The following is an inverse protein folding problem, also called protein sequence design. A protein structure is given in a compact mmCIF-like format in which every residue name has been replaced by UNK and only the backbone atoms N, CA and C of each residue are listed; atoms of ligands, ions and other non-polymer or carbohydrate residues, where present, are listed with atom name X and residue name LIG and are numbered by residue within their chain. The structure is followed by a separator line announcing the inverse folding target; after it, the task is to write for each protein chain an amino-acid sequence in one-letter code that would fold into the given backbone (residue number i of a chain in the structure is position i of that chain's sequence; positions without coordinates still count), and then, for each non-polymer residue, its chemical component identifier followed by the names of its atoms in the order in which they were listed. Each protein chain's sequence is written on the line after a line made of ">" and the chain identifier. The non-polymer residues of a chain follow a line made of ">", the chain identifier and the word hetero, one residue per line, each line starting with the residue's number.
data_IF_081074379357
#
_entry.id   IF_081074379357
#
_cell.length_a   1.000
_cell.length_b   1.000
_cell.length_c   1.000
_cell.angle_alpha   90.00
_cell.angle_beta   90.00
_cell.angle_gamma   90.00
#
_symmetry.space_group_name_H-M   'P 1'
#
loop_
_entity.id
_entity.type
_entity.pdbx_description
1 polymer ?
#
# COMPACT_ATOMS: atom_id res chain seq x y z
N UNK A 1 43.27 29.29 11.14
CA UNK A 1 42.73 30.07 10.02
C UNK A 1 41.59 28.76 9.45
N UNK A 2 42.72 27.92 9.21
CA UNK A 2 42.35 26.13 8.92
C UNK A 2 41.25 25.77 9.83
N UNK A 3 41.15 25.84 11.29
CA UNK A 3 40.25 25.47 12.01
C UNK A 3 38.79 26.06 11.98
N UNK A 4 38.76 27.42 11.21
CA UNK A 4 37.09 28.08 11.75
C UNK A 4 37.04 27.41 9.78
N UNK A 5 37.58 27.38 9.05
CA UNK A 5 37.00 27.11 7.77
C UNK A 5 36.37 25.48 7.78
N UNK A 6 36.88 24.48 9.06
CA UNK A 6 36.44 23.35 9.31
C UNK A 6 35.34 23.44 9.71
N UNK A 7 35.00 24.43 10.87
CA UNK A 7 33.80 24.53 11.66
C UNK A 7 32.49 25.36 11.13
N UNK A 8 33.15 25.77 9.99
CA UNK A 8 32.22 26.99 9.21
C UNK A 8 31.55 25.76 8.15
N UNK A 9 32.34 24.86 7.75
CA UNK A 9 31.23 24.02 6.81
C UNK A 9 31.07 22.59 7.29
N UNK A 10 31.36 22.50 8.95
CA UNK A 10 30.54 21.66 9.64
C UNK A 10 28.90 22.28 9.92
N UNK A 11 29.07 23.59 10.50
CA UNK A 11 27.83 24.43 10.38
C UNK A 11 27.41 24.36 8.88
N UNK A 12 27.42 24.45 8.14
CA UNK A 12 26.63 24.20 6.52
C UNK A 12 26.27 23.45 6.52
N UNK A 13 27.03 21.92 6.55
CA UNK A 13 26.16 20.48 6.31
C UNK A 13 25.04 20.83 7.31
N UNK A 14 24.88 21.12 8.73
CA UNK A 14 23.68 20.88 9.89
C UNK A 14 22.68 21.76 9.09
N UNK A 15 22.58 22.62 8.45
CA UNK A 15 21.49 23.57 7.99
C UNK A 15 21.40 23.59 6.39
N UNK A 16 21.79 22.05 6.05
CA UNK A 16 20.68 21.86 4.73
C UNK A 16 19.03 21.08 5.76
N UNK A 17 18.41 21.66 5.65
CA UNK A 17 16.75 20.98 5.72
C UNK A 17 16.92 19.74 5.42
N UNK A 18 16.68 18.88 5.87
CA UNK A 18 16.05 17.55 6.03
C UNK A 18 14.47 17.80 5.68
N UNK A 19 13.79 18.17 4.29
CA UNK A 19 13.11 18.52 3.68
C UNK A 19 12.88 16.79 3.72
N UNK A 20 11.59 16.39 4.50
CA UNK A 20 10.91 15.76 4.13
C UNK A 20 9.87 15.65 2.65
N UNK A 21 10.30 15.10 1.62
CA UNK A 21 9.87 15.22 0.47
C UNK A 21 8.17 14.98 0.88
N UNK A 22 7.28 15.43 1.55
CA UNK A 22 6.04 15.55 0.92
C UNK A 22 5.62 14.97 -0.43
N UNK A 23 4.81 13.94 -0.33
CA UNK A 23 4.65 13.40 -1.88
C UNK A 23 3.69 14.58 -2.15
N UNK A 24 3.34 15.29 -3.24
CA UNK A 24 2.35 15.52 -4.10
C UNK A 24 1.57 14.50 -4.97
N UNK A 25 0.08 15.41 -5.48
CA UNK A 25 -0.46 14.43 -6.15
C UNK A 25 0.37 14.17 -7.53
N UNK A 26 0.78 15.42 -7.55
CA UNK A 26 1.68 15.55 -9.63
C UNK A 26 2.45 14.61 -9.51
N UNK A 27 3.59 14.57 -8.23
CA UNK A 27 4.43 13.35 -8.08
C UNK A 27 3.95 12.17 -7.77
N UNK A 28 2.93 11.72 -8.04
CA UNK A 28 2.50 10.34 -7.54
C UNK A 28 1.91 10.11 -9.28
N UNK A 29 1.28 10.98 -9.70
CA UNK A 29 1.18 10.57 -11.82
C UNK A 29 1.94 10.94 -12.11
N UNK A 30 3.32 11.58 -12.09
CA UNK A 30 4.03 11.74 -13.16
C UNK A 30 5.23 10.45 -12.53
N UNK A 31 5.39 9.46 -12.14
CA UNK A 31 6.24 8.56 -12.10
C UNK A 31 5.83 7.05 -11.32
N UNK A 32 5.10 6.31 -12.95
CA UNK A 32 4.19 5.69 -12.94
C UNK A 32 5.06 4.36 -12.76
N UNK A 33 6.32 4.38 -13.01
CA UNK A 33 7.53 3.56 -12.45
C UNK A 33 7.81 2.95 -11.33
N UNK A 34 7.61 4.36 -10.56
CA UNK A 34 7.84 4.57 -8.87
C UNK A 34 6.01 4.16 -7.93
N UNK A 35 5.52 4.85 -8.71
CA UNK A 35 3.80 5.16 -7.94
C UNK A 35 2.88 4.36 -8.83
N UNK A 36 2.78 3.29 -8.23
CA UNK A 36 1.97 2.72 -9.17
C UNK A 36 0.32 2.41 -8.92
N UNK A 37 -0.23 2.79 -10.28
CA UNK A 37 -1.80 3.33 -9.87
C UNK A 37 -2.45 2.08 -9.86
N UNK A 38 -2.98 1.11 -8.84
CA UNK A 38 -3.45 -0.23 -8.76
C UNK A 38 -5.35 -0.13 -8.04
N UNK A 39 -5.95 1.26 -8.07
CA UNK A 39 -7.45 1.51 -8.37
C UNK A 39 -7.51 2.72 -8.76
N UNK A 40 -8.58 3.17 -9.38
CA UNK A 40 -9.43 4.05 -9.46
C UNK A 40 -10.90 4.26 -9.71
N UNK A 41 -10.98 5.15 -9.50
CA UNK A 41 -12.78 5.42 -9.31
C UNK A 41 -13.11 6.69 -9.34
N UNK A 42 -14.56 7.06 -9.36
CA UNK A 42 -15.13 8.51 -9.17
C UNK A 42 -14.35 9.17 -7.64
N UNK A 43 -14.32 7.95 -6.57
CA UNK A 43 -14.22 8.71 -5.50
C UNK A 43 -12.71 9.31 -4.95
N UNK A 44 -11.64 8.83 -5.85
CA UNK A 44 -9.84 8.76 -5.80
C UNK A 44 -9.44 7.60 -6.80
N UNK A 45 -8.31 8.11 -6.35
CA UNK A 45 -7.05 6.76 -6.60
C UNK A 45 -6.03 5.94 -5.58
N UNK A 46 -5.48 5.04 -5.76
CA UNK A 46 -4.95 4.25 -4.95
C UNK A 46 -3.88 3.86 -5.72
N UNK A 47 -2.27 4.55 -4.92
CA UNK A 47 -1.10 3.55 -5.90
C UNK A 47 -0.56 3.17 -4.82
N UNK A 48 0.90 2.59 -5.12
CA UNK A 48 1.49 1.35 -4.08
C UNK A 48 3.22 1.84 -4.69
N UNK A 49 3.65 2.48 -3.80
CA UNK A 49 4.91 2.97 -4.26
C UNK A 49 5.87 1.48 -3.96
N UNK A 50 6.42 1.41 -5.25
CA UNK A 50 7.31 -0.13 -5.62
C UNK A 50 8.61 -0.17 -4.84
N UNK A 51 9.16 1.11 -4.16
CA UNK A 51 10.31 0.52 -3.74
C UNK A 51 10.28 0.63 -2.20
N UNK A 52 9.05 0.23 -1.52
CA UNK A 52 8.57 0.40 -0.27
C UNK A 52 8.07 -1.25 0.50
N UNK A 53 7.94 -2.25 -1.13
CA UNK A 53 7.28 -3.47 -1.04
C UNK A 53 8.80 -3.97 -0.04
N UNK A 54 8.36 -4.95 0.75
CA UNK A 54 9.32 -5.89 1.49
C UNK A 54 8.69 -6.88 1.94
N UNK A 55 9.12 -8.07 1.65
CA UNK A 55 8.82 -9.74 2.37
C UNK A 55 8.89 -9.56 3.66
N UNK A 56 8.34 -9.28 4.13
CA UNK A 56 8.86 -9.81 6.05
C UNK A 56 8.37 -11.44 6.35
N UNK A 57 7.86 -12.16 5.77
CA UNK A 57 7.80 -13.39 5.70
C UNK A 57 7.34 -14.39 4.08
N UNK A 58 8.41 -15.02 4.09
CA UNK A 58 7.89 -16.49 3.47
C UNK A 58 7.81 -17.63 3.56
N UNK A 59 6.82 -17.83 4.12
CA UNK A 59 6.38 -19.21 4.88
C UNK A 59 5.43 -19.98 4.22
N UNK A 60 5.51 -20.70 2.75
CA UNK A 60 3.58 -21.42 2.53
C UNK A 60 3.30 -22.36 3.30
N UNK A 61 2.05 -22.49 3.62
CA UNK A 61 0.95 -21.50 2.99
C UNK A 61 1.08 -19.55 3.01
N UNK A 62 1.42 -19.60 4.11
CA UNK A 62 1.55 -17.79 4.65
C UNK A 62 2.80 -17.18 4.07
N UNK A 63 2.42 -16.07 4.10
CA UNK A 63 2.92 -14.83 3.77
C UNK A 63 2.79 -13.66 4.40
N UNK A 64 3.96 -12.59 4.27
CA UNK A 64 3.24 -11.22 4.79
C UNK A 64 4.26 -9.81 4.10
N UNK A 65 3.89 -9.28 3.72
CA UNK A 65 4.03 -8.38 2.96
C UNK A 65 4.15 -6.95 3.16
N UNK A 66 4.76 -6.28 3.49
CA UNK A 66 4.61 -4.66 3.91
C UNK A 66 4.87 -3.97 2.92
N UNK A 67 3.72 -2.98 2.55
CA UNK A 67 4.61 -1.74 1.60
C UNK A 67 3.55 -0.09 2.41
N UNK A 68 4.15 1.06 1.22
CA UNK A 68 3.30 1.96 1.50
C UNK A 68 2.11 2.14 0.12
N UNK A 69 1.04 2.39 0.55
CA UNK A 69 0.29 3.36 -0.17
C UNK A 69 -0.23 4.48 -0.29
N UNK A 70 -0.56 4.97 -1.10
CA UNK A 70 -1.35 6.43 -1.18
C UNK A 70 -2.56 6.97 -1.57
N UNK A 71 -3.74 6.74 -1.11
CA UNK A 71 -4.96 6.79 -1.56
C UNK A 71 -5.25 8.69 -1.80
N UNK A 72 -5.57 8.82 -2.55
CA UNK A 72 -6.43 10.02 -3.28
C UNK A 72 -8.03 10.22 -2.76
N UNK A 73 -8.06 11.20 -2.14
CA UNK A 73 -9.40 11.40 -2.15
C UNK A 73 -9.87 12.83 -3.12
N UNK A 74 -10.83 12.66 -3.64
CA UNK A 74 -11.15 13.46 -4.32
C UNK A 74 -12.39 14.81 -3.96
N UNK A 75 -12.95 13.61 -2.69
CA UNK A 75 -14.06 14.58 -2.13
C UNK A 75 -13.60 15.59 -1.50
N UNK A 76 -12.35 14.89 -0.43
CA UNK A 76 -11.79 15.65 0.90
C UNK A 76 -10.45 16.70 0.16
N UNK A 77 -10.08 16.59 -1.16
CA UNK A 77 -8.48 16.79 -1.94
C UNK A 77 -7.18 16.78 -0.97
N UNK A 78 -7.78 15.49 -0.28
CA UNK A 78 -6.31 15.37 0.56
C UNK A 78 -5.92 13.50 -0.24
N UNK A 79 -4.15 13.29 0.34
CA UNK A 79 -3.48 12.61 -0.14
C UNK A 79 -3.35 11.80 1.31
N UNK A 80 -3.55 10.51 1.73
CA UNK A 80 -3.07 9.70 2.59
C UNK A 80 -2.18 8.95 2.17
N UNK A 81 -0.86 8.66 2.98
CA UNK A 81 -0.08 7.80 2.93
C UNK A 81 -0.46 6.75 3.65
N UNK A 82 -0.44 5.62 3.52
CA UNK A 82 -0.94 4.60 4.23
C UNK A 82 0.51 3.92 4.28
N UNK A 83 1.19 3.18 5.40
CA UNK A 83 1.93 2.11 5.53
C UNK A 83 1.59 0.64 6.00
N UNK A 84 1.30 -0.21 5.19
CA UNK A 84 0.56 -1.37 5.27
C UNK A 84 0.96 -2.39 5.73
N UNK A 85 0.49 -3.46 6.40
CA UNK A 85 0.61 -5.12 6.60
C UNK A 85 0.20 -5.58 5.86
N UNK A 86 0.45 -6.64 4.80
CA UNK A 86 -0.87 -7.19 4.30
C UNK A 86 -0.28 -9.12 5.06
N UNK A 87 -1.21 -10.03 4.98
CA UNK A 87 -1.22 -11.32 5.34
C UNK A 87 -2.39 -12.07 4.24
N UNK A 88 -1.09 -13.25 3.84
CA UNK A 88 -2.38 -13.96 2.85
C UNK A 88 -1.96 -15.28 3.54
N UNK A 89 -2.66 -16.04 3.21
CA UNK A 89 -2.87 -17.76 3.51
C UNK A 89 -3.94 -18.10 2.28
N UNK A 90 -2.89 -18.98 1.40
CA UNK A 90 -3.53 -19.69 0.31
C UNK A 90 -4.28 -20.73 0.61
N UNK A 91 -4.05 -21.21 2.25
CA UNK A 91 -5.16 -22.44 2.59
C UNK A 91 -6.77 -21.50 2.46
N UNK A 92 -7.30 -20.16 2.00
CA UNK A 92 -8.12 -19.12 1.85
C UNK A 92 -7.90 -18.26 0.64
N UNK A 93 -7.36 -18.74 -0.40
CA UNK A 93 -7.41 -17.99 -1.84
C UNK A 93 -8.64 -18.70 -2.58
N UNK A 94 -9.05 -17.24 -3.34
CA UNK A 94 -10.23 -17.73 -3.94
C UNK A 94 -10.26 -19.33 -4.87
N UNK A 95 -8.81 -19.33 -5.10
CA UNK A 95 -8.90 -20.54 -6.23
C UNK A 95 -9.24 -21.97 -5.13
N UNK A 96 -8.46 -21.91 -4.25
CA UNK A 96 -8.72 -23.10 -2.97
C UNK A 96 -10.15 -22.92 -2.47
N UNK A 97 -10.80 -21.80 -2.24
CA UNK A 97 -12.21 -21.71 -1.91
C UNK A 97 -12.95 -22.20 -2.72
N UNK A 98 -12.89 -22.15 -4.45
CA UNK A 98 -12.90 -22.96 -5.33
C UNK A 98 -13.47 -24.09 -5.54
N UNK A 99 -11.88 -24.84 -4.94
CA UNK A 99 -12.09 -26.55 -5.13
C UNK A 99 -12.30 -27.05 -3.82
N UNK A 100 -12.54 -26.34 -2.77
CA UNK A 100 -13.88 -26.61 -1.27
C UNK A 100 -14.64 -26.73 -1.19
N UNK A 101 -15.73 -25.66 -2.08
CA UNK A 101 -16.44 -25.34 -1.74
C UNK A 101 -17.45 -26.52 -2.76
N UNK A 102 -18.96 -26.60 -2.10
CA UNK A 102 -19.94 -28.03 -3.05
C UNK A 102 -21.15 -26.64 -3.91
N UNK A 103 -20.75 -25.49 -3.82
CA UNK A 103 -22.25 -24.85 -4.45
C UNK A 103 -21.24 -23.22 -4.84
N UNK A 104 -22.25 -22.61 -6.39
CA UNK A 104 -21.73 -21.27 -6.06
C UNK A 104 -22.26 -20.15 -4.91
N UNK A 105 -23.47 -20.92 -4.14
CA UNK A 105 -23.95 -19.82 -3.29
C UNK A 105 -22.59 -20.02 -2.20
N UNK A 106 -22.26 -20.78 -1.57
CA UNK A 106 -21.26 -21.63 -0.47
C UNK A 106 -19.80 -20.71 -0.74
N UNK A 107 -19.84 -20.70 -2.76
CA UNK A 107 -18.36 -20.05 -2.75
C UNK A 107 -18.44 -18.80 -2.34
N UNK A 108 -19.76 -18.26 -2.88
CA UNK A 108 -19.67 -16.52 -3.19
C UNK A 108 -19.63 -16.23 -1.52
N UNK A 109 -20.57 -16.95 -0.77
CA UNK A 109 -20.33 -16.68 0.54
C UNK A 109 -19.06 -16.66 1.30
N UNK A 110 -18.30 -17.62 1.13
CA UNK A 110 -16.81 -17.82 1.70
C UNK A 110 -15.77 -17.00 1.29
N UNK A 111 -15.90 -16.68 0.08
CA UNK A 111 -15.08 -15.11 -0.79
C UNK A 111 -15.42 -14.06 -0.23
N UNK A 112 -16.73 -13.67 -0.07
CA UNK A 112 -17.06 -12.51 0.27
C UNK A 112 -16.79 -12.52 2.03
N UNK A 113 -16.82 -13.14 3.02
CA UNK A 113 -16.15 -13.43 4.43
C UNK A 113 -14.30 -13.49 4.40
N UNK A 114 -14.32 -13.91 3.60
CA UNK A 114 -12.35 -14.28 3.75
C UNK A 114 -11.73 -15.22 2.28
N UNK A 115 -10.99 -14.00 1.55
CA UNK A 115 -10.32 -14.22 0.27
C UNK A 115 -8.62 -14.44 0.38
N UNK A 116 -8.53 -14.66 1.72
CA UNK A 116 -6.69 -14.85 2.27
C UNK A 116 -6.47 -13.88 2.16
N UNK A 117 -6.76 -12.69 2.24
CA UNK A 117 -5.68 -11.59 2.72
C UNK A 117 -6.64 -10.73 4.01
N UNK A 118 -5.66 -10.65 4.91
CA UNK A 118 -5.71 -9.68 5.62
C UNK A 118 -4.81 -8.15 5.26
N UNK A 119 -4.80 -7.25 6.01
CA UNK A 119 -4.02 -5.96 6.36
C UNK A 119 -4.37 -5.59 7.88
N UNK A 120 -3.12 -4.66 8.20
CA UNK A 120 -3.09 -3.99 8.86
C UNK A 120 -2.66 -2.38 8.83
N UNK A 121 -2.78 -1.33 8.70
CA UNK A 121 -2.52 -0.22 8.49
C UNK A 121 -1.68 0.42 9.93
N UNK A 122 -0.76 0.12 9.99
CA UNK A 122 0.42 0.67 10.91
C UNK A 122 0.78 2.24 11.27
N UNK A 123 0.69 2.82 10.19
CA UNK A 123 0.73 4.03 10.10
C UNK A 123 -0.40 5.27 9.42
N UNK A 124 -0.43 6.30 9.38
CA UNK A 124 -1.07 7.32 8.55
C UNK A 124 -0.72 8.75 8.75
N UNK A 125 -0.58 9.12 7.39
CA UNK A 125 -0.17 10.47 7.18
C UNK A 125 -0.98 11.70 6.16
N UNK A 126 -1.39 12.11 6.34
CA UNK A 126 -2.08 12.83 5.53
C UNK A 126 -1.91 14.40 4.66
N UNK A 127 -1.89 14.38 3.67
CA UNK A 127 -1.41 15.52 2.77
C UNK A 127 -2.40 16.28 1.72
N UNK A 128 -2.17 17.88 2.28
CA UNK A 128 -2.78 18.39 0.95
C UNK A 128 -2.54 17.58 -0.63
N UNK A 129 -3.25 18.31 -1.92
CA UNK A 129 -2.54 17.91 -3.25
C UNK A 129 -0.76 18.19 -3.05
N UNK A 130 -0.65 19.84 -2.28
CA UNK A 130 0.75 20.11 -3.32
C UNK A 130 1.44 19.30 -1.69
N UNK A 131 1.30 18.63 -1.23
CA UNK A 131 2.38 17.76 -0.15
C UNK A 131 2.28 18.54 1.43
N UNK A 132 1.80 19.19 1.05
CA UNK A 132 1.94 20.14 2.92
C UNK A 132 1.12 19.27 3.73
N UNK A 133 2.35 18.95 5.19
CA UNK A 133 1.27 17.71 5.92
C UNK A 133 -0.39 18.57 6.34
N UNK A 134 -1.42 17.60 6.49
CA UNK A 134 -2.59 17.98 7.10
C UNK A 134 -2.74 18.03 8.01
N UNK A 135 -2.25 16.31 8.32
CA UNK A 135 -2.42 15.84 9.35
C UNK A 135 -0.99 14.84 9.75
N UNK A 136 -0.31 15.12 10.57
CA UNK A 136 0.90 14.48 10.97
C UNK A 136 1.00 12.83 11.47
N UNK A 137 2.10 12.37 11.35
CA UNK A 137 1.59 10.60 11.48
C UNK A 137 1.07 9.74 12.22
N UNK A 138 0.23 9.62 12.32
CA UNK A 138 -1.20 8.71 13.39
C UNK A 138 -0.56 7.33 13.39
N UNK A 139 0.08 7.00 14.64
CA UNK A 139 0.28 5.16 14.63
C UNK A 139 -0.97 4.60 15.01
N UNK A 140 -1.22 3.62 14.44
CA UNK A 140 -2.55 2.86 14.94
C UNK A 140 -1.84 1.46 15.59
N UNK A 141 -2.71 1.34 16.29
CA UNK A 141 -2.75 0.00 16.97
C UNK A 141 -4.14 -0.70 16.71
N UNK A 142 -4.27 -1.25 15.61
CA UNK A 142 -5.54 -2.28 15.05
C UNK A 142 -5.29 -3.54 15.15
N UNK A 143 -6.79 -4.16 15.21
CA UNK A 143 -6.43 -5.32 14.52
C UNK A 143 -6.61 -5.42 13.31
N UNK A 144 -5.87 -6.52 12.48
CA UNK A 144 -6.12 -7.25 11.20
C UNK A 144 -7.43 -6.85 10.63
N UNK A 145 -7.68 -6.27 9.24
CA UNK A 145 -9.02 -6.21 8.96
C UNK A 145 -8.93 -6.69 7.37
N UNK A 146 -10.22 -7.60 7.42
CA UNK A 146 -10.39 -8.38 6.12
C UNK A 146 -10.86 -7.58 4.64
N UNK A 147 -9.81 -7.22 3.73
CA UNK A 147 -10.79 -6.16 2.79
C UNK A 147 -11.64 -6.83 1.79
N UNK A 148 -12.09 -5.63 1.40
CA UNK A 148 -13.35 -5.83 0.83
C UNK A 148 -12.82 -6.48 -0.59
N UNK A 149 -13.14 -7.05 -1.45
CA UNK A 149 -12.93 -7.70 -2.97
C UNK A 149 -12.86 -6.36 -3.89
N UNK A 150 -11.98 -5.81 -4.68
CA UNK A 150 -11.89 -5.20 -5.39
C UNK A 150 -11.83 -3.50 -5.01
N UNK A 151 -11.71 -3.47 -3.27
CA UNK A 151 -11.23 -2.36 -2.59
C UNK A 151 -10.06 -1.61 -3.05
N UNK A 152 -9.40 -0.41 -2.75
CA UNK A 152 -8.34 -0.22 -2.64
C UNK A 152 -7.45 -0.70 -2.08
N UNK A 153 -7.73 -0.89 -0.90
CA UNK A 153 -6.98 -1.92 0.04
C UNK A 153 -6.39 -3.69 -0.51
N UNK A 154 -7.40 -4.05 -1.52
CA UNK A 154 -7.62 -5.55 -1.86
C UNK A 154 -6.51 -5.08 -2.83
N UNK A 155 -6.85 -4.57 -3.95
CA UNK A 155 -5.74 -4.07 -5.06
C UNK A 155 -4.51 -3.96 -4.97
N UNK A 156 -4.51 -3.23 -3.29
CA UNK A 156 -2.82 -2.88 -3.17
C UNK A 156 -1.85 -3.96 -2.67
N UNK A 157 -2.77 -5.08 -1.48
CA UNK A 157 -2.49 -6.02 -1.75
C UNK A 157 -2.43 -6.91 -2.37
N UNK A 158 -2.97 -7.26 -3.36
CA UNK A 158 -2.64 -8.17 -4.85
C UNK A 158 -1.47 -7.86 -5.22
N UNK A 159 -1.62 -6.01 -5.66
CA UNK A 159 0.08 -6.04 -6.75
C UNK A 159 1.12 -5.79 -5.49
N UNK A 160 1.08 -5.80 -4.57
CA UNK A 160 2.04 -6.24 -3.74
C UNK A 160 2.60 -7.43 -3.62
N UNK A 161 1.50 -8.43 -3.88
CA UNK A 161 2.08 -10.05 -3.84
C UNK A 161 2.90 -9.82 -5.29
N UNK A 162 1.98 -9.88 -5.96
CA UNK A 162 2.76 -10.41 -7.74
C UNK A 162 3.97 -9.38 -7.63
N UNK A 163 4.03 -8.10 -7.45
CA UNK A 163 5.39 -7.62 -7.44
C UNK A 163 6.61 -8.31 -6.75
N UNK A 164 6.09 -8.99 -5.60
CA UNK A 164 7.17 -9.62 -4.71
C UNK A 164 6.94 -10.87 -5.66
N UNK A 165 6.28 -11.76 -6.19
CA UNK A 165 6.76 -13.18 -6.46
C UNK A 165 6.32 -13.48 -8.18
N UNK A 166 6.45 -12.05 -9.19
CA UNK A 166 5.80 -12.03 -10.29
C UNK A 166 4.65 -13.17 -10.86
N UNK A 167 3.44 -13.49 -9.38
CA UNK A 167 2.43 -14.50 -9.63
C UNK A 167 0.84 -13.53 -9.04
N UNK A 168 0.18 -14.10 -9.34
CA UNK A 168 -1.09 -13.78 -8.43
C UNK A 168 -1.30 -14.45 -7.26
N UNK A 169 -1.79 -13.40 -6.22
CA UNK A 169 -2.67 -14.58 -4.83
C UNK A 169 -3.83 -14.67 -5.57
N UNK A 170 -4.34 -14.25 -6.01
CA UNK A 170 -6.19 -14.78 -6.18
C UNK A 170 -6.16 -14.22 -7.92
N UNK A 171 -6.75 -15.02 -8.61
CA UNK A 171 -7.07 -14.45 -9.71
C UNK A 171 -7.60 -13.14 -10.01
N UNK A 172 -6.83 -12.23 -10.73
CA UNK A 172 -7.01 -11.11 -11.13
C UNK A 172 -8.74 -11.13 -11.60
N UNK A 173 -9.31 -9.63 -11.34
CA UNK A 173 -10.57 -9.85 -12.29
C UNK A 173 -10.27 -9.23 -13.47
N UNK A 174 -10.77 -9.37 -14.52
CA UNK A 174 -10.76 -8.93 -15.83
C UNK A 174 -10.39 -7.68 -16.16
N UNK A 175 -10.73 -6.61 -15.15
CA UNK A 175 -10.82 -5.47 -15.23
C UNK A 175 -9.25 -5.12 -14.85
N UNK A 176 -8.57 -5.77 -14.15
CA UNK A 176 -7.29 -5.58 -13.79
C UNK A 176 -6.05 -6.26 -13.76
N UNK A 177 -5.44 -6.07 -15.01
CA UNK A 177 -4.35 -7.11 -15.13
C UNK A 177 -3.00 -5.40 -14.69
N UNK A 178 -2.02 -6.28 -13.86
CA UNK A 178 -1.40 -5.17 -13.74
C UNK A 178 -0.09 -5.48 -14.58
#
# INVERSE_FOLDING_TARGET
>A
VIYMTKLLLLVLFILIPLTSNAISLNELRNNPTKYKLVYSDSSGDQYVDNDTINVIRYAPPYYVISSTSYLVSYEYNVLSELHNTYFYDYNNNISTLLEKTRSEQEFGSQVTQYAGIKYITNKITIFNYNGKVYQGPILRNESAKIPKILSPAYESAMYSFYKSYNTYFNIPSKIQKF
#
